data_IF_675207430955
#
_entry.id   IF_675207430955
#
_cell.length_a   1.000
_cell.length_b   1.000
_cell.length_c   1.000
_cell.angle_alpha   90.00
_cell.angle_beta   90.00
_cell.angle_gamma   90.00
#
_symmetry.space_group_name_H-M   'P 1'
#
loop_
_entity.id
_entity.type
_entity.pdbx_description
1 polymer ?
#
# COMPACT_ATOMS: atom_id res chain seq x y z
N UNK A 1 -76.54 39.77 34.08
CA UNK A 1 -75.58 39.13 35.11
C UNK A 1 -75.59 37.55 34.52
N UNK A 2 -75.42 37.65 33.19
CA UNK A 2 -73.36 37.22 32.64
C UNK A 2 -72.70 35.79 32.75
N UNK A 3 -73.36 35.40 31.82
CA UNK A 3 -72.16 33.81 31.20
C UNK A 3 -72.49 32.36 31.41
N UNK A 4 -72.29 31.42 30.47
CA UNK A 4 -71.93 30.21 30.10
C UNK A 4 -70.58 30.50 29.20
N UNK A 5 -70.23 29.43 28.77
CA UNK A 5 -68.84 28.29 28.94
C UNK A 5 -67.55 28.94 28.63
N UNK A 6 -66.74 28.75 29.05
CA UNK A 6 -65.01 29.09 28.54
C UNK A 6 -64.89 27.82 27.06
N UNK A 7 -64.36 28.57 26.22
CA UNK A 7 -64.12 28.22 24.72
C UNK A 7 -62.39 28.01 24.46
N UNK A 8 -62.07 26.98 24.23
CA UNK A 8 -60.87 26.72 23.71
C UNK A 8 -60.37 27.98 22.87
N UNK A 9 -58.84 28.51 22.92
CA UNK A 9 -58.45 29.52 21.66
C UNK A 9 -56.79 29.29 21.85
N UNK A 10 -56.50 28.63 20.75
CA UNK A 10 -54.98 28.30 20.66
C UNK A 10 -54.48 29.68 19.88
N UNK A 11 -53.41 29.96 20.32
CA UNK A 11 -52.14 30.28 19.25
C UNK A 11 -51.01 31.40 19.97
N UNK A 12 -50.20 31.07 20.25
CA UNK A 12 -49.01 32.04 20.64
C UNK A 12 -47.41 31.14 20.44
N UNK A 13 -47.20 31.11 19.09
CA UNK A 13 -45.47 31.12 18.62
C UNK A 13 -45.38 31.77 19.17
N UNK A 14 -44.00 31.10 19.85
CA UNK A 14 -42.58 31.89 20.44
C UNK A 14 -42.11 30.55 19.97
N UNK A 15 -41.39 30.26 19.38
CA UNK A 15 -39.54 29.97 18.74
C UNK A 15 -38.80 29.63 19.85
N UNK A 16 -38.61 28.05 19.64
CA UNK A 16 -37.76 27.36 19.85
C UNK A 16 -36.52 27.16 19.10
N UNK A 17 -35.96 28.18 18.61
CA UNK A 17 -34.48 28.09 17.39
C UNK A 17 -34.06 26.48 18.39
N UNK A 18 -34.30 25.78 18.13
CA UNK A 18 -33.33 24.13 18.30
C UNK A 18 -32.55 24.42 17.25
N UNK A 19 -30.73 24.99 17.69
CA UNK A 19 -29.91 24.43 17.14
C UNK A 19 -29.57 23.54 16.76
N UNK A 20 -30.06 23.01 15.61
CA UNK A 20 -29.62 21.31 15.26
C UNK A 20 -28.68 21.62 14.01
N UNK A 21 -27.15 21.76 14.93
CA UNK A 21 -25.74 22.02 14.27
C UNK A 21 -25.41 20.76 13.36
N UNK A 22 -24.81 20.28 12.00
CA UNK A 22 -24.63 19.06 11.63
C UNK A 22 -24.14 18.18 12.55
N UNK A 23 -25.09 17.27 12.77
CA UNK A 23 -24.07 16.09 13.87
C UNK A 23 -22.85 15.77 12.77
N UNK A 24 -22.20 15.23 13.73
CA UNK A 24 -20.97 14.48 13.48
C UNK A 24 -21.58 13.34 12.82
N UNK A 25 -21.17 13.19 11.40
CA UNK A 25 -21.12 11.43 10.54
C UNK A 25 -19.83 11.42 10.68
N UNK A 26 -20.50 10.39 12.46
CA UNK A 26 -19.74 9.27 12.38
C UNK A 26 -19.48 8.53 11.64
N UNK A 27 -18.31 8.24 11.02
CA UNK A 27 -17.49 7.23 9.86
C UNK A 27 -18.23 5.98 10.27
N UNK A 28 -19.55 5.39 10.16
CA UNK A 28 -19.67 4.04 10.82
C UNK A 28 -19.22 2.85 10.02
N UNK A 29 -18.64 1.90 10.61
CA UNK A 29 -18.03 0.66 9.89
C UNK A 29 -19.00 0.24 9.52
N UNK A 30 -19.74 0.02 8.67
CA UNK A 30 -20.83 -1.01 8.15
C UNK A 30 -20.59 -2.50 7.69
N UNK A 31 -19.20 -2.89 8.33
CA UNK A 31 -19.51 -4.26 8.26
C UNK A 31 -19.53 -4.78 9.20
N UNK A 32 -20.20 -6.21 8.63
CA UNK A 32 -20.96 -7.13 10.22
C UNK A 32 -19.73 -7.95 11.17
N UNK A 33 -20.05 -8.44 11.89
CA UNK A 33 -18.99 -8.91 13.19
C UNK A 33 -18.51 -10.08 12.41
N UNK A 34 -18.77 -10.58 11.61
CA UNK A 34 -18.36 -11.77 10.58
C UNK A 34 -17.25 -11.48 9.66
N UNK A 35 -17.70 -10.36 9.14
CA UNK A 35 -16.93 -9.79 7.97
C UNK A 35 -15.70 -9.29 8.86
N UNK A 36 -15.63 -8.61 9.99
CA UNK A 36 -14.36 -7.68 10.67
C UNK A 36 -13.74 -9.13 11.48
N UNK A 37 -14.51 -10.32 11.69
CA UNK A 37 -13.67 -11.56 12.09
C UNK A 37 -12.85 -12.13 10.91
N UNK A 38 -12.86 -12.10 9.83
CA UNK A 38 -12.67 -12.70 8.41
C UNK A 38 -11.48 -11.43 8.01
N UNK A 39 -11.49 -10.30 7.49
CA UNK A 39 -10.54 -9.45 7.94
C UNK A 39 -9.31 -9.32 8.83
N UNK A 40 -9.81 -9.47 10.18
CA UNK A 40 -8.66 -9.81 11.24
C UNK A 40 -8.16 -11.08 10.96
N UNK A 41 -8.51 -11.98 10.67
CA UNK A 41 -7.96 -13.28 10.26
C UNK A 41 -7.10 -13.81 9.29
N UNK A 42 -7.68 -12.99 7.94
CA UNK A 42 -6.65 -12.34 7.14
C UNK A 42 -5.50 -11.76 6.53
N UNK A 43 -5.50 -10.18 7.83
CA UNK A 43 -4.85 -9.38 8.07
C UNK A 43 -3.09 -10.17 8.58
N UNK A 44 -3.85 -11.30 9.62
CA UNK A 44 -3.01 -11.58 10.26
C UNK A 44 -2.25 -12.63 9.92
N UNK A 45 -3.05 -13.09 8.95
CA UNK A 45 -2.47 -14.51 8.03
C UNK A 45 -1.08 -13.41 7.07
N UNK A 46 -2.15 -12.67 6.44
CA UNK A 46 -1.11 -11.78 5.39
C UNK A 46 0.37 -11.32 6.07
N UNK A 47 0.01 -10.86 7.63
CA UNK A 47 0.99 -10.23 7.87
C UNK A 47 2.32 -11.18 8.29
N UNK A 48 1.78 -12.25 8.50
CA UNK A 48 3.04 -13.32 9.08
C UNK A 48 3.60 -13.67 7.46
N UNK A 49 3.01 -13.98 6.57
CA UNK A 49 3.44 -14.28 5.41
C UNK A 49 5.03 -13.43 4.62
N UNK A 50 4.70 -11.70 4.87
CA UNK A 50 5.23 -10.59 4.50
C UNK A 50 6.42 -10.71 5.62
N UNK A 51 6.31 -10.49 6.57
CA UNK A 51 7.05 -10.79 8.32
C UNK A 51 8.22 -11.92 7.60
N UNK A 52 7.96 -13.04 7.19
CA UNK A 52 8.62 -13.86 7.22
C UNK A 52 9.49 -13.64 5.77
N UNK A 53 9.04 -13.03 4.75
CA UNK A 53 9.67 -12.74 3.81
C UNK A 53 10.51 -11.69 3.76
N UNK A 54 10.24 -10.23 4.71
CA UNK A 54 11.00 -9.31 5.10
C UNK A 54 12.17 -10.07 5.92
N UNK A 55 12.62 -11.25 6.56
CA UNK A 55 13.06 -11.72 7.04
C UNK A 55 14.55 -12.22 6.63
N UNK A 56 14.37 -12.47 5.40
CA UNK A 56 14.65 -13.28 4.10
C UNK A 56 15.52 -12.33 2.71
N UNK A 57 14.28 -11.11 2.91
CA UNK A 57 14.61 -10.34 1.71
C UNK A 57 15.60 -9.30 2.43
N UNK A 58 15.08 -8.56 3.43
CA UNK A 58 15.96 -7.39 3.98
C UNK A 58 17.58 -7.40 3.97
N UNK A 59 17.86 -8.26 4.35
CA UNK A 59 19.42 -9.39 4.20
C UNK A 59 20.28 -8.99 3.13
N UNK A 60 19.22 -9.44 2.15
CA UNK A 60 19.76 -9.47 0.66
C UNK A 60 19.73 -8.15 -0.06
N UNK A 61 18.32 -7.14 0.38
CA UNK A 61 18.67 -5.84 0.16
C UNK A 61 19.99 -4.79 0.78
N UNK A 62 20.63 -5.23 1.57
CA UNK A 62 21.48 -4.76 2.61
C UNK A 62 22.99 -4.74 1.76
N UNK A 63 22.96 -6.64 1.20
CA UNK A 63 24.34 -6.99 0.42
C UNK A 63 24.03 -6.07 -0.95
N UNK A 64 23.16 -6.01 -1.22
CA UNK A 64 23.12 -5.43 -3.20
C UNK A 64 23.60 -4.32 -2.48
N UNK A 65 23.22 -3.05 -1.30
CA UNK A 65 23.68 -2.12 -1.56
C UNK A 65 24.82 -1.92 -1.01
N UNK A 66 25.71 -2.87 -0.20
CA UNK A 66 27.04 -2.43 0.26
C UNK A 66 27.91 -3.13 -0.90
N UNK A 67 27.83 -4.03 -2.11
CA UNK A 67 28.40 -4.42 -3.24
C UNK A 67 28.43 -2.66 -3.73
N UNK A 68 27.50 -2.67 -4.13
CA UNK A 68 27.45 -1.30 -5.26
C UNK A 68 27.94 0.38 -4.45
N UNK A 69 27.76 0.51 -3.43
CA UNK A 69 28.56 1.29 -2.48
C UNK A 69 29.87 1.30 -2.55
N UNK A 70 30.65 0.11 -2.11
CA UNK A 70 31.81 -0.33 -2.47
C UNK A 70 32.70 0.02 -3.97
N UNK A 71 32.07 -0.34 -4.99
CA UNK A 71 32.57 -0.25 -6.08
C UNK A 71 32.41 1.35 -6.72
N UNK A 72 31.08 2.55 -6.30
CA UNK A 72 31.02 3.46 -6.07
C UNK A 72 32.00 4.36 -5.64
N UNK A 73 32.39 3.91 -4.45
CA UNK A 73 33.59 4.49 -3.73
C UNK A 73 35.21 4.12 -4.35
N UNK A 74 35.29 3.34 -5.32
CA UNK A 74 36.47 3.12 -6.02
C UNK A 74 36.86 3.97 -6.79
N UNK A 75 37.99 4.35 -7.08
CA UNK A 75 38.69 5.08 -8.35
C UNK A 75 38.02 4.60 -9.42
N UNK A 76 37.80 5.35 -10.55
CA UNK A 76 37.09 5.42 -11.80
C UNK A 76 38.06 4.03 -12.91
N UNK A 77 39.62 4.41 -12.44
CA UNK A 77 40.07 3.17 -13.23
C UNK A 77 40.57 1.75 -12.43
N UNK A 78 39.45 1.63 -10.79
CA UNK A 78 39.62 0.29 -9.72
C UNK A 78 38.30 -0.38 -10.42
N UNK A 79 37.57 0.13 -10.85
CA UNK A 79 35.77 -0.30 -10.78
C UNK A 79 35.94 -1.03 -11.65
N UNK A 80 36.04 -2.52 -11.26
CA UNK A 80 35.16 -3.70 -12.11
C UNK A 80 33.96 -3.94 -12.29
N UNK A 81 33.36 -3.32 -13.41
CA UNK A 81 31.96 -3.27 -13.45
C UNK A 81 31.09 -5.31 -13.75
N UNK A 82 31.94 -5.84 -13.91
CA UNK A 82 32.42 -7.55 -14.02
C UNK A 82 31.71 -8.11 -12.61
N UNK A 83 33.11 -7.88 -11.62
CA UNK A 83 32.85 -8.00 -10.29
C UNK A 83 31.81 -7.72 -9.56
N UNK A 84 31.04 -6.20 -9.79
CA UNK A 84 29.78 -6.22 -9.51
C UNK A 84 28.97 -6.82 -9.82
N UNK A 85 28.33 -6.49 -10.76
CA UNK A 85 27.49 -8.38 -11.11
C UNK A 85 27.07 -9.14 -10.72
N UNK A 86 28.84 -9.80 -10.89
CA UNK A 86 28.86 -11.66 -9.94
C UNK A 86 28.41 -11.77 -9.12
N UNK A 87 28.81 -10.55 -8.33
CA UNK A 87 28.21 -9.96 -6.77
C UNK A 87 26.76 -9.39 -6.85
N UNK A 88 26.14 -8.80 -7.26
CA UNK A 88 24.87 -8.67 -7.09
C UNK A 88 24.07 -9.49 -7.64
N UNK A 89 24.09 -10.20 -9.10
CA UNK A 89 23.16 -10.99 -9.38
C UNK A 89 22.74 -12.09 -9.15
N UNK A 90 23.53 -12.83 -8.37
CA UNK A 90 23.14 -14.08 -7.07
C UNK A 90 22.02 -14.03 -6.14
N UNK A 91 22.12 -12.12 -5.35
CA UNK A 91 21.10 -12.12 -4.31
C UNK A 91 20.11 -11.39 -4.85
N UNK A 92 19.76 -10.88 -5.92
CA UNK A 92 18.52 -10.31 -7.27
C UNK A 92 18.11 -11.48 -7.17
N UNK A 93 18.27 -12.65 -7.91
CA UNK A 93 17.55 -13.57 -8.18
C UNK A 93 17.09 -14.68 -6.91
N UNK A 94 18.07 -14.81 -5.51
CA UNK A 94 17.64 -15.07 -4.47
C UNK A 94 16.27 -14.19 -3.74
N UNK A 95 16.33 -12.84 -4.26
CA UNK A 95 15.25 -12.12 -3.27
C UNK A 95 14.43 -12.47 -4.19
N UNK A 96 14.40 -11.99 -5.67
CA UNK A 96 13.12 -12.54 -6.70
C UNK A 96 12.23 -13.94 -6.30
N UNK A 97 13.33 -14.57 -5.83
CA UNK A 97 12.38 -16.02 -5.82
C UNK A 97 12.09 -16.06 -4.76
N UNK A 98 11.95 -15.42 -3.52
CA UNK A 98 11.70 -15.27 -2.18
C UNK A 98 10.08 -14.77 -2.39
N UNK A 99 10.45 -13.32 -3.61
CA UNK A 99 9.17 -12.76 -3.30
C UNK A 99 8.15 -13.06 -4.05
N UNK A 100 8.62 -14.02 -5.15
CA UNK A 100 7.49 -15.18 -6.02
C UNK A 100 6.87 -15.68 -5.49
N UNK A 101 7.36 -16.74 -4.36
CA UNK A 101 7.37 -17.83 -3.64
C UNK A 101 5.82 -17.01 -2.15
N UNK A 102 6.53 -15.55 -1.70
CA UNK A 102 5.43 -15.04 -1.01
C UNK A 102 4.22 -14.28 -2.01
N UNK A 103 4.33 -13.78 -2.86
CA UNK A 103 3.29 -13.70 -4.19
C UNK A 103 1.97 -14.47 -3.91
N UNK A 104 2.96 -15.82 -4.00
CA UNK A 104 2.07 -17.16 -4.46
C UNK A 104 1.15 -17.46 -3.15
N UNK A 105 2.03 -17.05 -1.98
CA UNK A 105 1.57 -17.21 -0.69
C UNK A 105 0.01 -16.42 -0.48
N UNK A 106 0.14 -15.35 -0.91
CA UNK A 106 -0.28 -14.01 -0.55
C UNK A 106 -2.05 -14.32 -1.53
N UNK A 107 -2.01 -14.85 -2.84
CA UNK A 107 -3.06 -15.01 -3.28
C UNK A 107 -3.46 -16.21 -3.55
N UNK A 108 -2.61 -17.85 -2.40
CA UNK A 108 -3.23 -18.24 -1.71
C UNK A 108 -4.14 -18.07 -0.85
N UNK A 109 -3.94 -17.50 0.04
CA UNK A 109 -4.32 -16.69 1.23
C UNK A 109 -6.02 -16.24 1.10
N UNK A 110 -6.66 -15.70 -0.14
CA UNK A 110 -7.87 -15.52 -0.35
C UNK A 110 -8.15 -16.49 -1.45
N UNK A 111 -8.34 -17.51 -1.66
CA UNK A 111 -8.57 -18.25 -3.05
C UNK A 111 -9.94 -17.88 -3.59
N UNK A 112 -10.08 -16.90 -3.93
CA UNK A 112 -11.60 -16.14 -4.52
C UNK A 112 -11.64 -14.60 -4.67
N UNK A 113 -10.69 -13.90 -4.48
CA UNK A 113 -10.83 -12.69 -3.47
C UNK A 113 -12.08 -12.32 -3.23
N UNK A 114 -12.24 -12.84 -2.61
CA UNK A 114 -13.68 -12.73 -1.57
C UNK A 114 -13.94 -11.84 -0.97
N UNK A 115 -12.47 -11.41 -0.02
CA UNK A 115 -12.40 -10.22 0.81
C UNK A 115 -12.26 -8.92 -0.38
N UNK A 116 -11.31 -9.13 -1.25
CA UNK A 116 -11.16 -8.05 -2.27
C UNK A 116 -12.46 -7.33 -3.11
N UNK A 117 -13.09 -8.06 -3.51
CA UNK A 117 -14.51 -8.02 -4.01
C UNK A 117 -15.87 -7.13 -2.76
N UNK A 118 -14.82 -7.44 -1.66
CA UNK A 118 -15.85 -6.84 -0.54
C UNK A 118 -15.25 -5.51 0.01
N UNK A 119 -13.76 -5.32 -0.27
CA UNK A 119 -13.03 -4.03 -0.20
C UNK A 119 -13.50 -2.72 -0.52
N UNK A 120 -13.50 -3.39 -1.87
CA UNK A 120 -13.99 -2.30 -3.06
C UNK A 120 -15.26 -1.68 -2.55
N UNK A 121 -16.46 -2.16 -1.64
CA UNK A 121 -17.64 -1.19 -1.43
C UNK A 121 -17.14 -0.40 -0.18
N UNK A 122 -16.11 -0.50 0.76
CA UNK A 122 -15.71 0.08 2.17
C UNK A 122 -14.35 0.72 1.96
N UNK A 123 -14.21 2.13 1.52
CA UNK A 123 -12.97 2.62 1.63
C UNK A 123 -13.31 3.75 2.23
N UNK A 124 -14.60 4.25 2.92
CA UNK A 124 -14.90 5.35 3.66
C UNK A 124 -14.64 5.25 5.00
N UNK A 125 -14.37 4.37 5.62
CA UNK A 125 -13.74 3.74 7.45
C UNK A 125 -13.09 4.97 7.83
N UNK A 126 -11.78 5.48 7.47
CA UNK A 126 -10.42 5.88 7.84
C UNK A 126 -9.79 5.38 8.90
N UNK A 127 -10.06 4.01 9.52
CA UNK A 127 -9.81 3.85 10.63
C UNK A 127 -9.45 1.99 10.81
N UNK A 128 -8.15 2.02 10.53
CA UNK A 128 -7.38 0.75 10.41
C UNK A 128 -7.52 -0.11 11.75
N UNK A 129 -7.80 -1.34 11.57
CA UNK A 129 -7.57 -2.74 12.43
C UNK A 129 -6.35 -2.53 13.27
N UNK A 130 -5.95 -2.90 14.43
CA UNK A 130 -4.43 -3.39 14.77
C UNK A 130 -3.79 -4.66 14.07
N UNK A 131 -4.89 -5.38 13.21
CA UNK A 131 -4.26 -5.96 12.07
C UNK A 131 -3.97 -5.94 11.07
N UNK A 132 -4.38 -4.46 10.67
CA UNK A 132 -4.43 -4.37 9.69
C UNK A 132 -3.36 -3.26 9.47
N UNK A 133 -3.02 -2.34 10.36
CA UNK A 133 -2.23 -1.80 10.95
C UNK A 133 -0.57 -2.68 10.90
N UNK A 134 -0.51 -3.62 11.72
CA UNK A 134 0.26 -4.80 11.56
C UNK A 134 0.37 -4.78 10.04
N UNK A 135 -0.51 -5.09 9.05
CA UNK A 135 -0.05 -5.87 7.74
C UNK A 135 0.10 -4.69 6.93
N UNK A 136 -0.15 -3.40 7.07
CA UNK A 136 0.57 -2.43 6.54
C UNK A 136 2.21 -1.94 6.68
N UNK A 137 2.64 -2.02 8.17
CA UNK A 137 3.80 -2.21 9.18
C UNK A 137 4.86 -3.09 8.25
N UNK A 138 4.43 -4.67 7.94
CA UNK A 138 5.10 -5.71 7.48
C UNK A 138 4.80 -4.88 5.84
N UNK A 139 4.13 -4.70 5.13
CA UNK A 139 4.39 -3.99 3.60
C UNK A 139 5.21 -2.98 3.43
N UNK A 140 4.92 -2.02 4.34
CA UNK A 140 5.72 -0.48 4.47
C UNK A 140 7.17 -1.05 4.88
N UNK A 141 7.96 -2.32 5.54
CA UNK A 141 9.18 -2.57 5.89
C UNK A 141 9.45 -3.32 4.20
N UNK A 142 8.98 -3.92 3.77
CA UNK A 142 9.31 -4.50 2.47
C UNK A 142 9.37 -3.77 1.19
N UNK A 143 8.65 -2.45 1.24
CA UNK A 143 8.71 -1.42 -0.17
C UNK A 143 9.75 -0.95 0.19
N UNK A 144 10.28 -0.38 1.44
CA UNK A 144 11.13 0.08 1.59
C UNK A 144 12.24 0.00 1.54
N UNK A 145 12.94 -1.43 1.89
CA UNK A 145 13.85 -2.33 1.90
C UNK A 145 13.65 -2.36 0.40
N UNK A 146 13.30 -3.66 0.02
CA UNK A 146 13.01 -4.26 -1.33
C UNK A 146 12.90 -2.77 -2.12
N UNK A 147 11.25 -2.10 -2.11
CA UNK A 147 11.53 -0.94 -3.18
C UNK A 147 12.05 0.42 -3.02
N UNK A 148 12.52 0.94 -2.40
CA UNK A 148 13.57 1.55 -1.63
C UNK A 148 14.97 1.39 -2.67
N UNK A 149 15.50 0.17 -2.29
CA UNK A 149 16.90 -0.73 -2.92
C UNK A 149 16.92 -0.56 -4.11
N UNK A 150 15.80 -1.02 -4.70
CA UNK A 150 15.72 -0.85 -6.68
C UNK A 150 15.92 0.51 -7.50
N UNK A 151 15.17 1.24 -6.40
CA UNK A 151 15.44 2.67 -6.93
C UNK A 151 16.63 3.63 -6.94
N UNK A 152 17.02 3.01 -5.71
CA UNK A 152 18.30 3.54 -5.31
C UNK A 152 19.30 2.92 -6.34
N UNK A 153 19.18 1.43 -6.48
CA UNK A 153 20.43 1.07 -7.17
C UNK A 153 20.44 1.19 -8.76
N UNK A 154 19.08 1.20 -8.80
CA UNK A 154 18.98 2.14 -10.59
C UNK A 154 19.59 3.08 -11.07
N UNK A 155 19.87 4.24 -10.42
CA UNK A 155 20.19 5.15 -10.17
C UNK A 155 21.90 5.37 -9.95
N UNK A 156 22.41 4.44 -9.29
CA UNK A 156 24.07 4.43 -8.75
C UNK A 156 24.24 3.72 -10.20
N UNK A 157 23.64 2.74 -10.67
CA UNK A 157 24.20 1.96 -11.68
C UNK A 157 23.87 2.91 -12.63
N UNK A 158 23.52 3.92 -13.30
CA UNK A 158 24.32 4.85 -14.57
C UNK A 158 25.38 5.43 -14.78
N UNK A 159 25.67 5.03 -13.09
CA UNK A 159 27.09 5.39 -13.85
C UNK A 159 28.44 3.96 -13.83
N UNK A 160 27.47 3.04 -14.25
CA UNK A 160 28.09 1.74 -14.13
C UNK A 160 27.46 0.94 -15.45
N UNK A 161 27.54 1.51 -17.12
CA UNK A 161 26.99 0.89 -17.83
C UNK A 161 26.81 -0.01 -18.52
N UNK A 162 27.73 -1.52 -18.20
CA UNK A 162 28.02 -2.81 -18.19
C UNK A 162 26.71 -3.37 -17.24
N UNK A 163 27.09 -2.84 -15.95
CA UNK A 163 26.60 -3.05 -14.66
C UNK A 163 24.87 -2.94 -14.73
N UNK A 164 24.66 -1.55 -14.95
CA UNK A 164 23.35 -1.71 -15.67
C UNK A 164 22.82 -2.46 -16.15
N UNK A 165 23.51 -3.20 -17.54
CA UNK A 165 22.57 -3.58 -18.69
C UNK A 165 22.21 -5.01 -18.31
N UNK A 166 23.16 -5.76 -17.40
CA UNK A 166 23.23 -7.10 -16.46
C UNK A 166 22.43 -7.06 -15.57
N UNK A 167 22.22 -5.75 -14.91
CA UNK A 167 21.10 -5.99 -13.54
C UNK A 167 19.96 -5.33 -13.68
N UNK A 168 20.06 -4.29 -14.58
CA UNK A 168 18.37 -3.69 -14.50
C UNK A 168 17.21 -4.60 -14.87
N UNK A 169 17.66 -5.67 -15.70
CA UNK A 169 16.88 -6.76 -15.90
C UNK A 169 16.08 -7.06 -14.89
N UNK A 170 16.84 -7.41 -13.62
CA UNK A 170 16.96 -8.19 -12.59
C UNK A 170 16.19 -7.33 -11.48
N UNK A 171 16.38 -6.02 -11.61
CA UNK A 171 15.72 -5.23 -10.81
C UNK A 171 14.43 -5.24 -11.10
N UNK A 172 14.46 -5.07 -12.59
CA UNK A 172 12.55 -5.25 -12.50
C UNK A 172 11.79 -6.25 -12.48
N UNK A 173 12.52 -7.36 -12.93
CA UNK A 173 12.01 -8.72 -12.18
C UNK A 173 12.17 -8.59 -10.78
N UNK A 174 12.64 -8.11 -9.96
CA UNK A 174 12.47 -7.90 -8.69
C UNK A 174 11.00 -7.38 -8.10
N UNK A 175 10.70 -6.14 -9.07
CA UNK A 175 10.02 -5.03 -8.40
C UNK A 175 8.71 -5.76 -9.34
N UNK A 176 8.45 -6.98 -10.40
CA UNK A 176 7.24 -6.99 -10.58
C UNK A 176 6.42 -8.20 -9.30
N UNK A 177 7.16 -8.85 -8.70
CA UNK A 177 6.15 -9.84 -7.62
C UNK A 177 5.64 -8.42 -6.22
N UNK A 178 6.88 -7.99 -6.01
CA UNK A 178 6.63 -6.63 -5.10
C UNK A 178 5.40 -5.95 -5.58
N UNK A 179 5.57 -5.38 -6.72
CA UNK A 179 3.99 -4.58 -6.82
C UNK A 179 2.91 -5.34 -6.76
N UNK A 180 2.98 -6.65 -7.00
CA UNK A 180 1.71 -7.67 -7.20
C UNK A 180 1.27 -7.80 -6.06
N UNK A 181 2.69 -8.21 -4.92
CA UNK A 181 2.02 -8.32 -3.45
C UNK A 181 1.21 -6.84 -2.92
N UNK A 182 1.67 -6.01 -3.20
CA UNK A 182 1.15 -4.79 -2.29
C UNK A 182 -0.29 -4.55 -2.77
N UNK A 183 0.03 -4.61 -4.31
CA UNK A 183 -1.40 -4.72 -4.79
C UNK A 183 -2.80 -5.37 -5.01
N UNK A 184 -2.08 -6.83 -4.42
CA UNK A 184 -2.95 -8.11 -3.82
C UNK A 184 -3.55 -7.67 -2.39
N UNK A 185 -2.13 -6.85 -1.64
CA UNK A 185 -2.96 -6.73 -0.36
C UNK A 185 -3.61 -5.66 -0.02
N UNK A 186 -3.07 -4.23 -1.07
CA UNK A 186 -4.08 -3.53 -0.68
C UNK A 186 -5.16 -3.72 -1.30
N UNK A 187 -5.59 -4.66 -2.56
CA UNK A 187 -7.53 -4.71 -2.97
C UNK A 187 -8.07 -5.48 -1.89
N UNK A 188 -7.52 -6.17 -0.68
CA UNK A 188 -7.79 -6.68 0.07
C UNK A 188 -8.32 -5.91 1.22
N UNK A 189 -8.04 -4.73 1.25
CA UNK A 189 -8.13 -4.36 3.07
C UNK A 189 -8.07 -2.75 2.53
N UNK A 190 -8.74 -1.98 2.50
CA UNK A 190 -9.03 -0.64 2.29
C UNK A 190 -8.45 0.03 3.13
N UNK A 191 -8.59 -0.22 4.49
CA UNK A 191 -7.54 0.73 5.43
C UNK A 191 -5.75 0.53 5.15
N UNK A 192 -5.77 -0.69 4.58
CA UNK A 192 -4.24 -0.60 4.10
C UNK A 192 -3.56 0.09 2.68
N UNK A 193 -4.78 0.55 1.62
CA UNK A 193 -4.28 1.05 0.56
C UNK A 193 -4.18 2.57 0.97
N UNK A 194 -4.72 3.15 1.91
CA UNK A 194 -4.40 4.63 2.16
C UNK A 194 -2.42 4.53 2.66
N UNK A 195 -2.18 3.91 3.88
CA UNK A 195 -1.46 3.87 4.62
C UNK A 195 -0.40 3.24 3.70
N UNK A 196 -0.17 2.10 2.31
CA UNK A 196 0.77 1.99 1.58
C UNK A 196 0.98 3.35 0.58
N UNK A 197 -0.21 4.09 -0.19
CA UNK A 197 -0.37 5.37 -0.76
C UNK A 197 0.56 5.99 -0.15
N UNK A 198 0.04 6.53 0.57
CA UNK A 198 1.08 7.57 1.71
C UNK A 198 2.23 7.19 2.18
N UNK A 199 2.89 5.73 2.05
CA UNK A 199 4.37 5.61 2.45
C UNK A 199 4.59 5.76 0.78
N UNK A 200 4.17 5.02 -0.13
CA UNK A 200 4.70 4.85 -1.60
C UNK A 200 5.06 6.66 -2.00
N UNK A 201 4.54 7.38 -1.96
CA UNK A 201 4.66 9.01 -2.15
C UNK A 201 5.39 9.48 -1.35
N UNK A 202 5.58 9.32 -0.13
CA UNK A 202 6.41 9.99 0.89
C UNK A 202 8.08 9.36 0.80
N UNK A 203 7.94 8.04 -0.58
CA UNK A 203 9.32 7.47 -0.20
C UNK A 203 9.94 7.54 -2.56
N UNK A 204 8.96 8.62 -2.64
CA UNK A 204 9.56 8.90 -4.32
C UNK A 204 9.55 7.09 -4.96
N UNK A 205 8.52 6.41 -4.57
CA UNK A 205 8.58 5.65 -5.26
C UNK A 205 7.21 5.57 -6.58
N UNK A 206 6.99 6.68 -7.07
CA UNK A 206 6.03 6.87 -8.36
C UNK A 206 6.37 5.62 -9.05
N UNK A 207 6.75 5.42 -9.73
CA UNK A 207 7.02 4.08 -10.41
C UNK A 207 6.21 2.72 -10.12
N UNK A 208 6.61 2.29 -8.54
CA UNK A 208 5.85 1.59 -7.81
C UNK A 208 4.08 1.89 -7.89
N UNK A 209 4.07 3.30 -7.73
CA UNK A 209 2.40 3.36 -7.12
C UNK A 209 1.69 3.25 -8.83
N UNK A 210 2.46 4.01 -9.54
CA UNK A 210 1.78 3.71 -11.18
C UNK A 210 1.42 2.17 -11.37
N UNK A 211 2.48 1.18 -11.06
CA UNK A 211 2.66 0.00 -11.15
C UNK A 211 1.24 -0.52 -10.48
N UNK A 212 1.04 -0.64 -9.61
CA UNK A 212 0.38 -1.04 -8.85
C UNK A 212 -1.51 -0.27 -8.72
N UNK A 213 -1.04 1.01 -9.15
CA UNK A 213 -2.78 1.55 -10.06
C UNK A 213 -2.96 0.90 -11.01
N UNK A 214 -1.90 0.53 -11.66
CA UNK A 214 -2.73 -0.36 -13.11
C UNK A 214 -2.74 -1.37 -13.28
N UNK A 215 -2.08 -2.43 -12.60
CA UNK A 215 -2.14 -4.40 -11.79
C UNK A 215 -3.44 -3.81 -11.26
N UNK A 216 -3.86 -3.09 -10.18
CA UNK A 216 -5.56 -3.24 -9.58
C UNK A 216 -6.52 -2.52 -10.63
N UNK A 217 -6.24 -1.97 -11.56
CA UNK A 217 -7.34 -0.91 -12.56
C UNK A 217 -8.09 0.46 -11.48
N UNK A 218 -7.38 0.90 -9.92
CA UNK A 218 -7.58 1.53 -9.36
C UNK A 218 -8.01 2.53 -9.55
N UNK A 219 -7.29 2.78 -11.10
CA UNK A 219 -7.15 4.07 -11.94
C UNK A 219 -8.65 4.22 -12.81
N UNK A 220 -9.52 3.07 -12.66
CA UNK A 220 -11.06 2.89 -13.15
C UNK A 220 -11.86 3.53 -11.81
N UNK A 221 -11.51 3.27 -10.81
CA UNK A 221 -12.27 3.63 -9.61
C UNK A 221 -11.96 4.78 -9.27
N UNK A 222 -10.82 5.42 -9.18
CA UNK A 222 -10.75 6.75 -9.29
C UNK A 222 -11.01 7.53 -9.71
N UNK A 223 -11.34 7.25 -11.40
CA UNK A 223 -11.90 8.05 -12.55
C UNK A 223 -13.34 7.64 -12.34
N UNK A 224 -13.80 6.77 -12.10
CA UNK A 224 -15.23 6.49 -12.14
C UNK A 224 -15.99 7.67 -10.76
N UNK A 225 -14.97 7.90 -10.08
CA UNK A 225 -15.10 8.70 -8.28
C UNK A 225 -15.27 10.05 -8.64
N UNK A 226 -14.45 10.61 -9.63
CA UNK A 226 -14.16 11.92 -9.94
C UNK A 226 -12.96 12.25 -9.38
N UNK A 227 -12.25 10.87 -8.77
CA UNK A 227 -10.97 11.77 -7.86
C UNK A 227 -9.59 12.01 -8.72
N UNK A 228 -9.60 12.35 -10.15
CA UNK A 228 -8.94 12.29 -11.14
C UNK A 228 -8.65 14.28 -10.72
N UNK A 229 -9.15 14.54 -10.38
CA UNK A 229 -8.93 16.05 -10.04
C UNK A 229 -7.97 15.97 -8.75
N UNK A 230 -7.72 15.29 -8.10
CA UNK A 230 -7.43 15.52 -6.67
C UNK A 230 -5.73 14.86 -6.96
N UNK A 231 -5.43 13.66 -7.63
CA UNK A 231 -3.88 13.39 -7.89
C UNK A 231 -3.64 14.48 -9.03
N UNK A 232 -4.02 15.35 -9.69
CA UNK A 232 -3.90 16.47 -10.73
C UNK A 232 -3.36 17.86 -9.90
N UNK A 233 -3.72 17.95 -8.97
CA UNK A 233 -3.44 19.35 -7.38
C UNK A 233 -1.93 19.26 -7.42
N UNK A 234 -1.17 19.07 -7.84
CA UNK A 234 -0.09 19.59 -7.34
C UNK A 234 1.16 19.68 -8.64
N UNK A 235 0.66 21.00 -9.46
CA UNK A 235 2.00 22.02 -10.05
C UNK A 235 2.20 22.58 -9.09
#
# INVERSE_FOLDING_TARGET
>A
MSSPPSEIGVHDRRDERGMQGPGSDTTSDDRTDDQKKQDAELANRLSALIEDANEKVVPLTKMIRKHIENMDARKEEDRDEQELVDAVKPLLIQAEKILNETQGAVKGADPGNKVSNRAKRHVDAHNATPEEQRLAQALKVMVEEVGGTIEWARNKLDSFPKAKRDLGPLLDALGQPLTQIVAGVGMLLAGVLNLVGNLLSGLGLDGLLKGIIGATGLDKIYKGLGLDKWLNTKK
#
